data_IF_744489392951
#
_entry.id   IF_744489392951
#
_cell.length_a   1.000
_cell.length_b   1.000
_cell.length_c   1.000
_cell.angle_alpha   90.00
_cell.angle_beta   90.00
_cell.angle_gamma   90.00
#
_symmetry.space_group_name_H-M   'P 1'
#
loop_
_entity.id
_entity.type
_entity.pdbx_description
1 polymer ?
#
# COMPACT_ATOMS: atom_id res chain seq x y z
N UNK A 1 -17.37 1.38 -14.17
CA UNK A 1 -16.48 0.69 -13.63
C UNK A 1 -16.43 1.77 -12.31
N UNK A 2 -16.68 0.72 -10.98
CA UNK A 2 -16.51 1.66 -9.74
C UNK A 2 -15.21 2.73 -9.61
N UNK A 3 -15.42 3.84 -9.23
CA UNK A 3 -14.23 4.78 -8.89
C UNK A 3 -13.77 4.65 -7.35
N UNK A 4 -13.67 3.53 -7.25
CA UNK A 4 -12.96 3.26 -5.88
C UNK A 4 -11.40 3.26 -6.02
N UNK A 5 -10.92 4.02 -4.76
CA UNK A 5 -9.55 4.32 -4.23
C UNK A 5 -9.39 4.04 -3.25
N UNK A 6 -8.07 3.29 -2.48
CA UNK A 6 -7.54 2.34 -1.59
C UNK A 6 -6.13 2.94 -1.57
N UNK A 7 -6.06 3.34 -0.27
CA UNK A 7 -4.80 3.32 0.53
C UNK A 7 -4.62 2.11 1.53
N UNK A 8 -3.73 1.01 0.68
CA UNK A 8 -2.76 -0.02 0.85
C UNK A 8 -1.92 0.39 2.43
N UNK A 9 -2.16 -0.46 3.02
CA UNK A 9 -1.19 -0.73 4.77
C UNK A 9 -0.19 -0.91 4.50
N UNK A 10 1.08 -1.07 5.59
CA UNK A 10 2.14 -1.57 5.51
C UNK A 10 1.89 -3.51 5.63
N UNK A 11 0.63 -3.27 6.77
CA UNK A 11 0.45 -4.92 7.16
C UNK A 11 -0.06 -5.73 6.18
N UNK A 12 -1.01 -5.22 4.18
CA UNK A 12 -1.20 -5.81 3.34
C UNK A 12 -0.31 -6.13 2.22
N UNK A 13 0.33 -5.05 2.39
CA UNK A 13 1.62 -5.21 1.77
C UNK A 13 2.43 -6.21 2.18
N UNK A 14 2.83 -6.27 3.62
CA UNK A 14 3.72 -7.70 3.60
C UNK A 14 3.52 -8.99 3.91
N UNK A 15 2.23 -9.36 3.56
CA UNK A 15 2.00 -10.82 3.07
C UNK A 15 2.12 -11.12 1.93
N UNK A 16 3.00 -12.14 1.12
CA UNK A 16 3.21 -12.48 -0.38
C UNK A 16 1.61 -12.27 -1.09
N UNK A 17 0.69 -13.41 -0.48
CA UNK A 17 -0.12 -13.72 -1.09
C UNK A 17 -1.30 -12.65 -1.54
N UNK A 18 -1.74 -12.24 -0.13
CA UNK A 18 -2.53 -11.01 -0.41
C UNK A 18 -1.90 -9.58 -1.37
N UNK A 19 -0.39 -9.56 -0.78
CA UNK A 19 0.09 -8.17 -1.72
C UNK A 19 -0.15 -8.38 -3.59
N UNK A 20 0.00 -9.89 -3.32
CA UNK A 20 -0.13 -10.09 -5.53
C UNK A 20 -1.51 -10.00 -5.69
N UNK A 21 -2.75 -10.93 -5.18
CA UNK A 21 -3.68 -9.96 -5.51
C UNK A 21 -4.63 -8.75 -5.34
N UNK A 22 -4.17 -8.03 -4.34
CA UNK A 22 -4.51 -7.07 -4.44
C UNK A 22 -3.90 -5.97 -5.33
N UNK A 23 -2.43 -6.06 -5.52
CA UNK A 23 -1.84 -5.40 -6.61
C UNK A 23 -2.21 -5.75 -8.19
N UNK A 24 -2.60 -7.38 -8.46
CA UNK A 24 -3.25 -7.67 -9.32
C UNK A 24 -4.55 -7.10 -9.74
N UNK A 25 -5.27 -7.15 -8.67
CA UNK A 25 -6.61 -6.65 -8.74
C UNK A 25 -6.88 -4.64 -9.46
N UNK A 26 -5.80 -4.48 -8.72
CA UNK A 26 -5.58 -3.19 -9.25
C UNK A 26 -5.36 -2.75 -10.39
N UNK A 27 -4.16 -3.54 -11.10
CA UNK A 27 -3.53 -4.11 -12.39
C UNK A 27 -4.49 -4.09 -13.15
N UNK A 28 -5.73 -5.11 -13.00
CA UNK A 28 -6.95 -4.97 -14.07
C UNK A 28 -8.01 -3.98 -13.59
N UNK A 29 -7.65 -2.88 -13.09
CA UNK A 29 -8.88 -1.79 -12.95
C UNK A 29 -9.83 -1.83 -12.18
N UNK A 30 -10.13 -2.79 -11.12
CA UNK A 30 -10.58 -3.10 -10.09
C UNK A 30 -10.97 -1.99 -9.72
N UNK A 31 -9.95 -1.40 -9.22
CA UNK A 31 -9.85 0.31 -7.91
C UNK A 31 -8.28 0.52 -8.10
N UNK A 32 -8.34 1.81 -7.58
CA UNK A 32 -7.50 2.53 -7.81
C UNK A 32 -6.22 2.41 -6.74
N UNK A 33 -4.98 1.59 -6.73
CA UNK A 33 -4.24 1.42 -5.33
C UNK A 33 -3.71 2.86 -5.15
N UNK A 34 -3.00 3.08 -3.78
CA UNK A 34 -2.73 4.30 -2.94
C UNK A 34 -1.80 3.42 -1.80
N UNK A 35 -0.34 3.89 -1.96
CA UNK A 35 0.62 3.56 -0.63
C UNK A 35 1.76 4.85 -0.74
N UNK A 36 1.85 5.24 0.74
CA UNK A 36 2.92 5.89 1.05
C UNK A 36 4.33 5.74 0.54
N UNK A 37 5.32 6.50 0.90
CA UNK A 37 7.03 6.01 0.87
C UNK A 37 7.10 5.00 2.44
N UNK A 38 6.56 5.89 3.34
CA UNK A 38 6.29 5.44 4.78
C UNK A 38 6.11 3.93 4.59
N UNK A 39 4.65 3.80 4.29
CA UNK A 39 3.79 2.12 4.22
C UNK A 39 4.85 1.64 3.45
N UNK A 40 5.49 1.84 2.29
CA UNK A 40 6.39 0.65 1.21
C UNK A 40 7.59 0.41 2.32
N UNK A 41 7.84 1.54 3.28
CA UNK A 41 9.32 1.31 3.81
C UNK A 41 9.35 0.28 5.21
N UNK A 42 8.05 0.27 5.67
CA UNK A 42 7.66 -0.35 6.93
C UNK A 42 7.73 -1.69 5.66
N UNK A 43 6.54 -2.07 4.94
CA UNK A 43 6.10 -3.67 4.55
C UNK A 43 7.24 -4.11 4.37
N UNK A 44 8.46 -3.62 3.56
CA UNK A 44 9.56 -4.34 2.82
C UNK A 44 10.48 -4.36 4.16
N UNK A 45 10.53 -3.61 4.89
CA UNK A 45 11.31 -3.89 6.52
C UNK A 45 11.21 -5.14 6.73
N UNK A 46 9.79 -4.82 7.16
CA UNK A 46 9.26 -6.10 7.97
C UNK A 46 9.59 -7.30 6.91
N UNK A 47 9.31 -7.26 5.64
CA UNK A 47 9.51 -8.61 4.87
C UNK A 47 11.21 -9.64 5.02
N UNK A 48 12.22 -8.08 5.16
CA UNK A 48 13.48 -8.16 5.49
C UNK A 48 14.12 -8.71 6.78
N UNK A 49 13.03 -8.00 8.06
CA UNK A 49 13.25 -8.69 8.97
C UNK A 49 12.96 -10.10 9.79
N UNK A 50 11.27 -9.87 8.95
CA UNK A 50 11.26 -11.47 9.24
C UNK A 50 11.99 -12.32 8.38
N UNK A 51 12.76 -12.13 7.61
CA UNK A 51 13.59 -13.51 6.36
C UNK A 51 12.68 -13.65 5.28
N UNK A 52 11.62 -12.52 4.86
CA UNK A 52 11.04 -13.39 4.12
C UNK A 52 11.60 -13.23 2.64
N UNK A 53 12.13 -12.31 2.29
CA UNK A 53 12.80 -11.52 1.76
C UNK A 53 14.50 -11.20 1.82
N UNK A 54 15.72 -11.10 1.06
CA UNK A 54 16.87 -10.40 1.23
C UNK A 54 16.72 -9.03 1.23
N UNK A 55 17.97 -7.99 1.27
CA UNK A 55 17.71 -6.59 1.02
C UNK A 55 17.66 -6.13 -0.58
N UNK A 56 18.65 -6.76 -1.42
CA UNK A 56 18.74 -7.67 -3.00
C UNK A 56 16.81 -7.28 -3.63
N UNK A 57 16.09 -8.41 -3.04
CA UNK A 57 15.02 -8.34 -3.26
C UNK A 57 13.90 -7.56 -2.96
N UNK A 58 14.00 -6.98 -1.72
CA UNK A 58 13.98 -5.88 -1.26
C UNK A 58 13.46 -4.42 -2.35
N UNK A 59 14.63 -4.34 -2.66
CA UNK A 59 15.04 -3.20 -3.50
C UNK A 59 14.82 -3.38 -5.42
N UNK A 60 14.34 -4.59 -5.75
CA UNK A 60 13.85 -5.09 -6.49
C UNK A 60 12.44 -4.77 -6.99
N UNK A 61 11.62 -5.64 -5.59
CA UNK A 61 10.43 -5.03 -5.11
C UNK A 61 10.38 -4.02 -5.20
N UNK A 62 10.40 -3.13 -4.36
CA UNK A 62 10.21 -1.80 -4.63
C UNK A 62 10.39 -0.91 -5.92
N UNK A 63 11.51 -1.34 -6.91
CA UNK A 63 11.38 -0.72 -7.65
C UNK A 63 10.11 -1.00 -9.15
N UNK A 64 10.10 -2.86 -9.18
CA UNK A 64 8.85 -3.05 -9.79
C UNK A 64 8.02 -2.50 -9.33
N UNK A 65 7.35 -1.99 -8.28
CA UNK A 65 6.27 -1.64 -7.76
C UNK A 65 6.15 -0.45 -8.07
N UNK A 66 6.62 0.53 -7.74
CA UNK A 66 7.30 1.97 -8.11
C UNK A 66 6.81 2.04 -9.59
N UNK A 67 7.40 1.50 -10.57
CA UNK A 67 7.37 1.00 -12.03
C UNK A 67 6.20 1.06 -12.41
N UNK A 68 5.43 0.21 -11.79
CA UNK A 68 4.18 -0.95 -12.04
C UNK A 68 3.08 0.24 -11.75
N UNK A 69 2.66 1.30 -10.28
CA UNK A 69 2.25 1.94 -10.09
C UNK A 69 2.13 3.37 -9.75
N UNK A 70 2.96 4.11 -10.76
CA UNK A 70 3.88 4.97 -11.00
C UNK A 70 2.46 6.42 -10.41
N UNK A 71 1.48 5.98 -10.52
CA UNK A 71 0.41 7.31 -9.89
C UNK A 71 -0.06 6.67 -8.41
N UNK A 72 0.08 5.38 -8.12
CA UNK A 72 -0.38 5.14 -6.77
C UNK A 72 0.38 5.22 -5.78
N UNK A 73 1.74 6.11 -5.63
CA UNK A 73 3.01 6.56 -4.72
C UNK A 73 2.10 8.13 -4.20
N UNK A 74 1.34 8.50 -3.17
CA UNK A 74 0.86 9.12 -2.22
C UNK A 74 1.36 9.70 -1.43
N UNK A 75 1.87 10.98 -0.78
CA UNK A 75 2.15 11.98 0.33
C UNK A 75 1.19 11.92 1.00
N UNK A 76 1.38 11.38 2.52
CA UNK A 76 0.29 11.66 3.29
C UNK A 76 0.68 13.08 3.73
N UNK A 77 -0.85 13.90 4.03
CA UNK A 77 -0.89 15.10 4.61
C UNK A 77 -0.16 15.08 6.33
N UNK A 78 0.78 16.32 5.82
CA UNK A 78 1.54 16.01 7.68
C UNK A 78 0.79 16.18 8.83
N UNK A 79 -0.63 16.57 8.90
CA UNK A 79 -1.68 16.22 10.16
C UNK A 79 -2.75 14.86 9.68
N UNK A 80 -2.03 14.10 8.75
CA UNK A 80 -2.61 13.38 8.86
C UNK A 80 -3.00 12.10 10.07
N UNK A 81 -1.78 11.44 10.35
CA UNK A 81 -1.57 10.96 11.98
C UNK A 81 -2.14 11.66 12.67
N UNK A 82 -2.04 12.81 13.27
CA UNK A 82 -3.27 13.62 13.80
C UNK A 82 -4.65 13.33 14.05
N UNK A 83 -5.26 13.30 12.33
CA UNK A 83 -6.61 13.18 12.55
C UNK A 83 -7.15 11.57 12.34
N UNK A 84 -6.29 10.62 12.51
CA UNK A 84 -6.10 9.42 12.21
C UNK A 84 -6.29 8.62 13.61
N UNK A 85 -5.54 9.40 14.69
CA UNK A 85 -5.52 8.82 16.22
C UNK A 85 -7.08 8.79 16.99
N UNK A 86 -8.06 9.39 16.35
CA UNK A 86 -10.00 9.33 16.76
C UNK A 86 -10.52 8.38 16.07
N UNK A 87 -10.10 7.68 15.12
CA UNK A 87 -10.99 6.40 14.60
C UNK A 87 -9.83 5.05 14.40
N UNK A 88 -10.21 4.32 15.53
CA UNK A 88 -10.12 2.80 15.82
C UNK A 88 -10.43 2.11 13.97
N UNK A 89 -9.85 2.37 13.47
CA UNK A 89 -9.68 1.67 12.03
C UNK A 89 -8.17 0.60 11.70
N UNK A 90 -8.70 -0.55 12.25
CA UNK A 90 -7.84 -1.92 12.82
C UNK A 90 -7.68 -2.50 10.76
N UNK A 91 -6.20 -2.17 10.58
CA UNK A 91 -6.06 -3.01 9.38
C UNK A 91 -6.60 -2.01 8.26
N UNK A 92 -6.26 -1.10 7.95
CA UNK A 92 -7.24 -0.09 7.21
C UNK A 92 -6.67 -0.58 5.75
N UNK A 93 -7.47 -0.65 4.93
CA UNK A 93 -7.32 -0.43 3.40
C UNK A 93 -8.69 1.18 3.60
N UNK A 94 -8.56 2.32 3.56
CA UNK A 94 -9.50 3.16 3.41
C UNK A 94 -9.93 3.09 2.29
N UNK A 95 -11.05 2.41 1.68
CA UNK A 95 -11.54 3.20 0.71
C UNK A 95 -12.55 4.32 0.23
N UNK A 96 -11.61 5.34 -0.11
CA UNK A 96 -11.94 6.47 -0.84
C UNK A 96 -13.38 6.08 -1.96
N UNK A 97 -14.44 6.40 -1.54
CA UNK A 97 -15.32 6.77 -2.62
C UNK A 97 -15.04 8.00 -3.22
N UNK A 98 -15.42 8.55 -4.50
CA UNK A 98 -14.75 10.02 -4.76
C UNK A 98 -16.29 10.76 -4.69
N UNK A 99 -17.49 9.86 -4.06
CA UNK A 99 -19.00 10.59 -3.95
C UNK A 99 -19.37 10.90 -2.29
N UNK A 100 -18.31 11.00 -1.62
CA UNK A 100 -18.50 10.79 -0.47
C UNK A 100 -17.85 12.18 0.40
#
# INVERSE_FOLDING_TARGET
MGNFSALLDACVIFPYSLSNILLEAAYRGLYRVHFSHQILDEAIGNRVKRGKMNQVAADKFRAALIRGFSHALVEAPADLEELIIDRKIGAATIIIDPNE
#
